data_IF_604662417984
#
_entry.id   IF_604662417984
#
_cell.length_a   1.000
_cell.length_b   1.000
_cell.length_c   1.000
_cell.angle_alpha   90.00
_cell.angle_beta   90.00
_cell.angle_gamma   90.00
#
_symmetry.space_group_name_H-M   'P 1'
#
loop_
_entity.id
_entity.type
_entity.pdbx_description
1 polymer ?
#
# COMPACT_ATOMS: atom_id res chain seq x y z
N UNK A 1 14.04 1.44 -23.40
CA UNK A 1 14.35 0.13 -23.82
C UNK A 1 13.54 -0.64 -23.29
N UNK A 2 13.31 -1.90 -23.91
CA UNK A 2 11.96 -2.77 -23.43
C UNK A 2 12.74 -3.87 -22.60
N UNK A 3 11.77 -4.42 -21.86
CA UNK A 3 11.93 -5.53 -21.22
C UNK A 3 10.63 -6.43 -21.24
N UNK A 4 11.34 -8.16 -21.17
CA UNK A 4 9.95 -9.23 -21.65
C UNK A 4 9.04 -8.69 -19.47
N UNK A 5 8.06 -9.56 -19.71
CA UNK A 5 7.34 -9.57 -18.48
C UNK A 5 7.62 -10.28 -17.76
N UNK A 6 8.58 -11.41 -18.18
CA UNK A 6 9.16 -11.93 -17.10
C UNK A 6 10.21 -11.06 -16.53
N UNK A 7 11.24 -11.09 -16.96
CA UNK A 7 11.97 -10.12 -16.68
C UNK A 7 11.47 -9.00 -15.71
N UNK A 8 10.42 -8.26 -15.64
CA UNK A 8 9.73 -7.44 -14.89
C UNK A 8 8.93 -7.74 -13.90
N UNK A 9 8.88 -9.17 -13.79
CA UNK A 9 7.95 -9.95 -12.90
C UNK A 9 8.97 -10.41 -11.81
N UNK A 10 10.35 -11.18 -12.49
CA UNK A 10 11.54 -11.32 -11.91
C UNK A 10 12.32 -10.52 -10.65
N UNK A 11 12.40 -9.34 -11.54
CA UNK A 11 12.78 -7.95 -11.02
C UNK A 11 11.42 -6.85 -9.42
N UNK A 12 10.36 -7.40 -9.62
CA UNK A 12 9.79 -7.26 -8.72
C UNK A 12 9.44 -8.45 -7.56
N UNK A 13 9.70 -9.85 -7.91
CA UNK A 13 9.99 -10.67 -6.87
C UNK A 13 10.78 -10.53 -6.22
N UNK A 14 12.50 -10.46 -7.03
CA UNK A 14 13.46 -9.99 -5.99
C UNK A 14 13.95 -8.65 -5.11
N UNK A 15 12.79 -7.46 -6.04
CA UNK A 15 12.93 -6.38 -4.84
C UNK A 15 11.99 -6.49 -4.20
N UNK A 16 10.88 -7.33 -4.14
CA UNK A 16 9.25 -7.31 -2.90
C UNK A 16 9.67 -8.38 -2.69
N UNK A 17 10.20 -9.36 -2.73
CA UNK A 17 10.14 -10.91 -2.09
C UNK A 17 8.47 -11.95 -1.57
N UNK A 18 7.74 -10.97 -2.37
CA UNK A 18 6.50 -11.48 -1.99
C UNK A 18 6.33 -13.29 -1.08
N UNK A 19 7.55 -14.20 -1.57
CA UNK A 19 7.10 -15.32 -0.75
C UNK A 19 7.39 -15.48 0.45
N UNK A 20 7.89 -14.53 1.11
CA UNK A 20 7.88 -14.30 2.31
C UNK A 20 6.78 -13.75 3.60
N UNK A 21 5.72 -13.37 2.83
CA UNK A 21 4.10 -13.23 3.04
C UNK A 21 3.17 -13.94 2.95
N UNK A 22 2.45 -14.12 4.23
CA UNK A 22 0.71 -14.63 4.03
C UNK A 22 -0.38 -13.50 3.66
N UNK A 23 -0.26 -13.54 2.69
CA UNK A 23 -1.32 -12.56 1.57
C UNK A 23 -2.82 -12.77 1.52
N UNK A 24 -3.39 -11.73 1.43
CA UNK A 24 -4.93 -11.76 1.12
C UNK A 24 -5.38 -11.81 -0.39
N UNK A 25 -4.23 -11.67 -1.44
CA UNK A 25 -4.15 -11.86 -2.75
C UNK A 25 -2.92 -12.12 -3.24
N UNK A 26 -2.44 -13.00 -4.77
CA UNK A 26 -1.85 -13.02 -5.11
C UNK A 26 -1.45 -12.29 -5.80
N UNK A 27 0.10 -12.21 -4.87
CA UNK A 27 1.48 -11.26 -5.54
C UNK A 27 2.14 -11.47 -6.46
N UNK A 28 2.67 -10.52 -7.84
CA UNK A 28 3.32 -11.07 -8.56
C UNK A 28 2.30 -10.45 -9.94
N UNK A 29 2.46 -11.25 -10.98
CA UNK A 29 1.34 -11.30 -12.34
C UNK A 29 0.09 -12.03 -12.16
N UNK A 30 -0.83 -11.27 -12.36
CA UNK A 30 -2.57 -11.21 -12.04
C UNK A 30 -3.07 -11.43 -13.31
N UNK A 31 -2.45 -10.80 -14.60
CA UNK A 31 -3.45 -10.90 -15.55
C UNK A 31 -2.35 -10.86 -16.78
N UNK A 32 -2.44 -11.77 -17.55
CA UNK A 32 -1.37 -12.09 -18.47
C UNK A 32 -1.92 -11.17 -19.64
N UNK A 33 -0.66 -10.38 -20.16
CA UNK A 33 -0.58 -9.45 -21.64
C UNK A 33 0.46 -10.11 -22.29
N UNK A 34 0.65 -8.60 -22.89
CA UNK A 34 1.71 -9.00 -23.85
C UNK A 34 2.96 -9.43 -22.88
N UNK A 35 4.11 -10.06 -24.72
CA UNK A 35 5.38 -10.39 -23.87
C UNK A 35 6.27 -9.04 -23.32
N UNK A 36 6.45 -8.32 -24.64
CA UNK A 36 7.60 -7.27 -24.53
C UNK A 36 6.48 -5.94 -23.27
N UNK A 37 7.41 -5.64 -22.76
CA UNK A 37 7.00 -4.36 -22.08
C UNK A 37 7.52 -2.94 -21.94
N UNK A 38 7.35 -1.50 -22.83
CA UNK A 38 7.94 -0.94 -22.95
C UNK A 38 7.42 0.53 -22.00
N UNK A 39 6.00 0.09 -21.77
CA UNK A 39 5.20 1.56 -20.60
C UNK A 39 5.02 1.17 -19.83
N UNK A 40 5.21 1.01 -18.35
CA UNK A 40 4.45 1.03 -17.21
C UNK A 40 3.52 2.16 -16.90
N UNK A 41 2.34 1.68 -16.28
CA UNK A 41 1.77 2.61 -15.72
C UNK A 41 1.10 1.84 -14.10
N UNK A 42 1.56 3.06 -12.98
CA UNK A 42 1.21 2.45 -11.86
C UNK A 42 -0.07 3.55 -10.89
N UNK A 43 -0.82 2.68 -10.23
CA UNK A 43 -1.74 3.64 -9.41
C UNK A 43 -2.33 2.13 -7.93
N UNK A 44 -2.74 3.06 -7.44
CA UNK A 44 -3.28 2.50 -6.04
C UNK A 44 -4.18 1.28 -5.69
N UNK A 45 -5.10 1.23 -7.07
CA UNK A 45 -6.28 0.40 -7.25
C UNK A 45 -5.92 -0.30 -8.74
N UNK A 46 -6.10 -1.54 -8.86
CA UNK A 46 -7.08 -1.86 -10.20
C UNK A 46 -8.73 -1.42 -10.67
N UNK A 47 -8.88 -0.51 -10.94
CA UNK A 47 -9.88 -0.19 -10.95
C UNK A 47 -9.60 0.32 -12.75
N UNK A 48 -11.48 0.24 -12.93
CA UNK A 48 -11.53 0.37 -14.46
C UNK A 48 -11.01 2.08 -15.04
N UNK A 49 -11.42 2.90 -14.27
CA UNK A 49 -10.53 4.15 -14.59
C UNK A 49 -9.53 4.04 -14.59
N UNK A 50 -8.69 3.20 -14.03
CA UNK A 50 -6.98 3.20 -13.90
C UNK A 50 -6.59 2.73 -15.58
N UNK A 51 -7.61 1.54 -15.46
CA UNK A 51 -7.35 0.58 -17.07
C UNK A 51 -7.49 1.50 -18.10
N UNK A 52 -8.13 2.01 -18.12
CA UNK A 52 -9.14 3.00 -19.25
C UNK A 52 -8.03 4.46 -19.11
N UNK A 53 -7.25 4.88 -18.43
CA UNK A 53 -6.02 5.57 -18.33
C UNK A 53 -4.85 5.30 -19.00
N UNK A 54 -4.64 3.82 -18.31
CA UNK A 54 -3.86 2.96 -19.00
C UNK A 54 -3.54 2.63 -20.70
N UNK A 55 -4.62 2.19 -21.49
CA UNK A 55 -4.77 2.00 -22.20
C UNK A 55 -4.62 3.01 -23.22
N UNK A 56 -5.09 4.21 -23.02
CA UNK A 56 -5.14 5.63 -23.67
C UNK A 56 -4.05 6.13 -22.99
N UNK A 57 -3.20 5.80 -22.53
CA UNK A 57 -1.67 6.18 -22.68
C UNK A 57 -0.41 4.81 -23.37
N UNK A 58 -1.36 3.61 -23.97
CA UNK A 58 -0.43 2.95 -24.63
C UNK A 58 0.40 2.12 -24.00
N UNK A 59 -0.38 1.89 -22.35
CA UNK A 59 0.41 0.81 -21.46
C UNK A 59 0.49 -0.60 -21.69
N UNK A 60 1.90 -1.21 -21.67
CA UNK A 60 1.83 -2.64 -21.96
C UNK A 60 1.64 -3.36 -20.44
N UNK A 61 1.91 -2.35 -19.66
CA UNK A 61 2.05 -3.39 -17.71
C UNK A 61 1.43 -1.98 -17.01
N UNK A 62 0.28 -2.58 -15.57
CA UNK A 62 -0.15 -1.90 -15.09
C UNK A 62 0.68 -2.66 -13.63
N UNK A 63 1.29 -1.44 -12.77
CA UNK A 63 1.71 -2.12 -11.53
C UNK A 63 0.89 -1.72 -10.49
N UNK A 64 0.11 -2.28 -9.76
CA UNK A 64 -1.02 -1.85 -8.24
C UNK A 64 -0.29 -2.17 -7.05
N UNK A 65 -1.01 -1.50 -6.15
CA UNK A 65 -1.27 -2.38 -4.79
C UNK A 65 -2.29 -3.18 -4.89
N UNK A 66 -3.56 -2.71 -4.34
CA UNK A 66 -4.81 -3.65 -4.92
C UNK A 66 -5.21 -4.29 -6.21
N UNK A 67 -4.72 -5.26 -6.65
CA UNK A 67 -5.32 -6.06 -7.60
C UNK A 67 -6.24 -6.26 -7.28
N UNK A 68 -6.70 -8.13 -8.29
CA UNK A 68 -8.09 -8.93 -7.79
C UNK A 68 -7.48 -9.99 -7.21
N UNK A 69 -8.33 -11.57 -6.93
CA UNK A 69 -8.17 -12.54 -6.41
C UNK A 69 -7.99 -12.44 -5.24
N UNK A 70 -8.83 -11.64 -4.57
CA UNK A 70 -8.94 -11.43 -2.97
C UNK A 70 -9.74 -13.07 -1.89
N UNK A 71 -8.46 -13.00 -1.36
CA UNK A 71 -9.19 -14.46 -0.32
C UNK A 71 -10.95 -14.38 -0.10
N UNK A 72 -11.49 -15.59 -0.57
CA UNK A 72 -12.79 -15.74 -0.14
C UNK A 72 -13.64 -14.84 -1.17
N UNK A 73 -13.34 -14.00 -2.34
CA UNK A 73 -14.08 -13.67 -3.13
C UNK A 73 -14.66 -14.68 -4.36
N UNK A 74 -15.88 -13.94 -4.95
CA UNK A 74 -16.57 -15.42 -5.80
C UNK A 74 -15.23 -15.35 -7.30
N UNK A 75 -15.33 -16.74 -7.24
CA UNK A 75 -14.44 -16.75 -8.32
C UNK A 75 -14.98 -16.51 -9.60
N UNK A 76 -16.41 -16.65 -9.68
CA UNK A 76 -16.86 -16.18 -11.23
C UNK A 76 -16.70 -14.74 -11.86
N UNK A 77 -16.45 -14.94 -12.96
CA UNK A 77 -16.11 -13.47 -13.94
C UNK A 77 -17.34 -12.88 -14.19
N UNK A 78 -18.06 -11.99 -13.47
CA UNK A 78 -19.09 -11.34 -13.73
C UNK A 78 -19.34 -9.81 -13.12
N UNK A 79 -20.26 -9.42 -13.88
CA UNK A 79 -20.29 -7.52 -13.29
C UNK A 79 -18.56 -6.40 -13.39
N UNK A 80 -18.61 -6.19 -12.68
CA UNK A 80 -17.13 -5.43 -12.48
C UNK A 80 -16.00 -6.49 -12.93
N UNK A 81 -16.29 -7.39 -12.41
CA UNK A 81 -14.86 -8.25 -12.56
C UNK A 81 -14.64 -8.06 -13.90
N UNK A 82 -16.02 -8.93 -14.70
CA UNK A 82 -16.06 -9.42 -15.95
C UNK A 82 -15.37 -7.83 -16.45
N UNK A 83 -15.91 -6.86 -16.62
CA UNK A 83 -15.52 -5.61 -17.02
C UNK A 83 -14.23 -4.74 -17.47
N UNK A 84 -13.63 -5.63 -15.97
CA UNK A 84 -12.04 -5.12 -15.81
C UNK A 84 -11.15 -5.81 -16.27
N UNK A 85 -11.05 -7.45 -16.25
CA UNK A 85 -10.75 -8.24 -17.21
C UNK A 85 -10.58 -8.35 -18.63
N UNK A 86 -12.39 -8.28 -19.34
CA UNK A 86 -12.20 -7.70 -20.65
C UNK A 86 -11.61 -6.98 -21.38
N UNK A 87 -11.20 -5.75 -20.38
CA UNK A 87 -10.44 -4.79 -21.02
C UNK A 87 -9.12 -4.62 -21.07
N UNK A 88 -8.66 -5.58 -19.80
CA UNK A 88 -6.85 -5.63 -19.68
C UNK A 88 -6.62 -6.41 -20.77
N UNK A 89 -7.54 -7.64 -21.00
CA UNK A 89 -7.32 -8.97 -22.15
C UNK A 89 -7.37 -8.53 -22.95
N UNK A 90 -8.68 -7.45 -23.49
CA UNK A 90 -8.48 -6.89 -25.30
C UNK A 90 -7.19 -5.87 -25.61
N UNK A 91 -7.12 -5.04 -24.29
CA UNK A 91 -5.80 -4.35 -24.39
C UNK A 91 -4.26 -5.02 -24.56
N UNK A 92 -4.28 -6.27 -24.13
CA UNK A 92 -3.02 -7.02 -23.75
C UNK A 92 -2.14 -6.96 -22.84
N UNK A 93 -2.87 -5.78 -21.92
CA UNK A 93 -2.23 -5.46 -20.97
C UNK A 93 -1.75 -6.15 -19.57
N UNK A 94 -0.46 -6.20 -19.23
CA UNK A 94 -0.20 -7.16 -18.35
C UNK A 94 -0.67 -6.41 -16.57
N UNK A 95 -1.04 -6.93 -15.79
CA UNK A 95 -1.57 -6.65 -14.52
C UNK A 95 -0.77 -7.00 -13.40
N UNK A 96 0.12 -6.26 -12.60
CA UNK A 96 1.03 -6.47 -11.36
C UNK A 96 0.39 -6.08 -10.39
N UNK A 97 0.63 -6.95 -9.19
CA UNK A 97 -0.17 -6.57 -8.11
C UNK A 97 0.89 -7.01 -7.07
N UNK A 98 1.39 -6.13 -5.70
CA UNK A 98 2.07 -6.73 -4.34
C UNK A 98 1.50 -5.33 -3.28
N UNK A 99 0.72 -6.52 -3.11
CA UNK A 99 -0.19 -5.91 -1.64
C UNK A 99 0.75 -5.85 -0.03
N UNK A 100 1.00 -6.69 0.79
CA UNK A 100 1.86 -6.79 1.89
C UNK A 100 3.25 -6.94 1.79
N UNK A 101 3.54 -7.17 0.69
CA UNK A 101 5.21 -6.99 0.70
C UNK A 101 5.58 -5.20 0.15
N UNK A 102 4.29 -5.07 -0.50
CA UNK A 102 4.72 -3.50 -0.90
C UNK A 102 4.56 -2.17 0.76
N UNK A 103 3.40 -2.71 1.24
CA UNK A 103 3.78 -2.08 2.67
C UNK A 103 4.76 -2.38 3.37
N UNK A 104 5.20 -3.23 3.89
CA UNK A 104 6.21 -3.89 4.05
C UNK A 104 7.92 -3.61 3.69
N UNK A 105 8.07 -2.84 2.46
CA UNK A 105 8.79 -2.55 1.70
C UNK A 105 9.80 -1.48 2.41
N UNK A 106 11.33 -1.46 3.06
CA UNK A 106 11.55 -0.62 3.93
C UNK A 106 12.22 0.70 3.52
N UNK A 107 12.83 0.93 1.90
CA UNK A 107 12.89 1.96 1.04
C UNK A 107 11.23 2.57 0.42
N UNK A 108 11.59 1.61 -0.57
CA UNK A 108 9.90 1.56 -1.44
C UNK A 108 8.22 1.59 -0.79
N UNK A 109 8.25 0.98 0.11
CA UNK A 109 7.38 0.75 0.62
C UNK A 109 5.96 1.99 1.27
N UNK A 110 5.01 1.70 1.15
CA UNK A 110 3.60 2.77 2.05
C UNK A 110 3.85 3.33 3.16
N UNK A 111 4.27 2.62 4.14
CA UNK A 111 5.02 2.57 5.75
C UNK A 111 5.79 3.20 5.42
N UNK A 112 7.04 3.37 4.80
CA UNK A 112 8.22 3.78 4.42
C UNK A 112 7.95 5.46 3.82
N UNK A 113 7.16 5.73 2.90
CA UNK A 113 6.53 6.62 2.06
C UNK A 113 5.87 7.83 3.25
N UNK A 114 5.13 7.02 3.96
CA UNK A 114 4.44 8.21 4.79
C UNK A 114 5.50 8.46 6.56
N UNK A 115 6.28 7.79 6.47
CA UNK A 115 7.20 8.14 7.58
C UNK A 115 7.98 9.38 7.12
N UNK A 116 8.12 9.26 5.64
CA UNK A 116 8.68 10.35 5.17
C UNK A 116 7.86 11.64 5.07
N UNK A 117 6.76 11.36 5.08
CA UNK A 117 5.54 12.35 4.74
C UNK A 117 5.60 13.37 6.22
N UNK A 118 5.59 11.88 7.56
CA UNK A 118 5.44 12.57 8.85
C UNK A 118 7.31 13.37 9.18
N UNK A 119 7.93 13.55 8.19
CA UNK A 119 9.21 13.64 9.09
C UNK A 119 9.98 12.76 9.79
N UNK A 120 10.15 11.46 9.35
CA UNK A 120 10.36 10.34 10.45
C UNK A 120 10.98 9.72 9.11
N UNK A 121 12.57 10.16 9.16
CA UNK A 121 13.47 9.45 8.20
C UNK A 121 14.33 7.81 8.39
N UNK A 122 14.26 7.96 9.94
CA UNK A 122 14.70 6.76 10.26
C UNK A 122 13.22 5.99 11.27
N UNK A 123 12.96 4.59 10.56
CA UNK A 123 11.86 3.99 10.50
C UNK A 123 12.21 2.80 10.50
N UNK A 124 11.50 1.83 11.63
CA UNK A 124 11.83 0.17 11.67
C UNK A 124 10.47 -0.29 11.51
N UNK A 125 9.91 -1.82 11.47
CA UNK A 125 8.97 -2.49 11.39
C UNK A 125 9.04 -2.77 13.03
N UNK A 126 7.29 -2.50 13.61
CA UNK A 126 7.08 -2.28 14.57
C UNK A 126 7.65 -3.75 15.46
N UNK A 127 7.15 -4.56 14.47
CA UNK A 127 7.29 -5.87 15.22
C UNK A 127 8.41 -6.65 14.30
N UNK A 128 9.16 -6.79 15.07
CA UNK A 128 10.88 -7.69 14.10
C UNK A 128 10.63 -8.80 14.35
N UNK A 129 9.53 -9.64 14.70
CA UNK A 129 9.52 -10.99 14.84
C UNK A 129 8.89 -11.40 13.84
N UNK A 130 7.78 -10.70 13.37
CA UNK A 130 6.51 -11.13 12.31
C UNK A 130 7.10 -9.84 11.26
N UNK A 131 7.95 -9.79 9.88
CA UNK A 131 7.92 -8.38 9.62
C UNK A 131 7.04 -8.33 8.53
N UNK A 132 6.33 -9.45 8.43
CA UNK A 132 4.89 -9.49 7.59
C UNK A 132 3.28 -8.41 8.35
N UNK A 133 4.07 -7.85 9.84
CA UNK A 133 3.24 -7.21 9.78
C UNK A 133 3.40 -5.50 9.76
N UNK A 134 2.60 -5.08 9.07
CA UNK A 134 2.61 -3.98 8.13
C UNK A 134 2.72 -2.45 9.14
N UNK A 135 2.98 -2.59 10.31
CA UNK A 135 3.01 -1.59 11.05
C UNK A 135 4.73 -1.16 11.76
N UNK A 136 4.92 -0.06 11.59
CA UNK A 136 6.48 0.81 11.41
C UNK A 136 6.14 1.89 12.61
N UNK A 137 7.36 1.89 13.01
CA UNK A 137 7.59 3.16 14.15
C UNK A 137 8.48 4.09 13.99
N UNK A 138 8.76 5.09 14.50
CA UNK A 138 9.85 5.88 14.21
C UNK A 138 9.68 7.44 15.68
N UNK A 139 10.49 8.45 15.27
CA UNK A 139 10.72 9.82 16.35
C UNK A 139 10.77 10.37 15.08
N UNK A 140 10.06 11.38 15.92
CA UNK A 140 10.31 12.77 15.21
C UNK A 140 11.63 13.13 15.81
N UNK A 141 12.24 14.52 15.05
CA UNK A 141 13.38 15.00 15.71
C UNK A 141 12.98 16.04 16.64
N UNK A 142 11.90 16.68 16.58
CA UNK A 142 11.36 17.66 17.49
C UNK A 142 9.53 17.39 17.68
N UNK A 143 9.57 17.67 19.17
CA UNK A 143 8.88 17.38 19.27
C UNK A 143 6.96 18.08 18.61
N UNK A 144 6.27 17.73 18.31
CA UNK A 144 4.91 18.64 17.74
C UNK A 144 4.04 18.31 18.86
N UNK A 145 2.90 19.31 18.51
CA UNK A 145 1.35 18.60 19.10
C UNK A 145 0.58 17.41 17.61
N UNK A 146 0.01 16.75 18.24
CA UNK A 146 -1.45 15.93 17.98
C UNK A 146 -1.72 16.73 16.17
N UNK A 147 -2.31 17.68 16.58
CA UNK A 147 -2.82 18.70 15.26
C UNK A 147 -1.87 19.41 14.80
N UNK A 148 -0.44 19.47 15.10
CA UNK A 148 0.43 20.28 14.40
C UNK A 148 1.42 18.35 13.54
N UNK A 149 1.01 17.51 13.79
CA UNK A 149 0.92 16.67 12.94
C UNK A 149 0.41 16.15 11.99
N UNK A 150 -1.30 16.60 12.35
CA UNK A 150 -2.12 16.28 11.85
C UNK A 150 -2.75 17.07 10.26
N UNK A 151 -1.83 18.35 10.82
CA UNK A 151 -1.79 19.61 9.79
C UNK A 151 -0.83 19.05 8.61
N UNK A 152 0.19 18.96 9.03
CA UNK A 152 1.54 18.13 8.13
C UNK A 152 0.90 17.16 7.14
N UNK A 153 0.35 16.12 7.45
CA UNK A 153 -0.40 14.88 6.83
C UNK A 153 -1.19 15.69 5.92
N UNK A 154 -2.18 16.50 6.69
CA UNK A 154 -3.13 17.51 5.95
C UNK A 154 -2.77 17.81 4.29
N UNK A 155 -1.40 19.11 4.31
CA UNK A 155 -1.25 19.20 3.42
C UNK A 155 -0.67 18.24 2.40
N UNK A 156 0.65 17.17 3.94
CA UNK A 156 1.44 16.88 2.45
C UNK A 156 0.43 15.50 1.77
N UNK A 157 -0.78 14.71 2.23
CA UNK A 157 -1.71 14.06 1.37
C UNK A 157 -2.62 14.67 0.90
N UNK A 158 -3.22 16.10 0.95
CA UNK A 158 -4.46 16.48 0.38
C UNK A 158 -5.61 16.19 0.69
N UNK A 159 -5.45 16.13 2.54
CA UNK A 159 -6.74 15.35 2.68
C UNK A 159 -6.79 15.33 4.18
N UNK A 160 -7.32 16.21 4.64
CA UNK A 160 -7.31 16.20 6.60
C UNK A 160 -8.14 15.10 7.05
N UNK A 161 -7.10 14.66 7.94
CA UNK A 161 -7.05 13.54 9.02
C UNK A 161 -8.03 13.91 9.92
N UNK A 162 -8.73 12.37 10.90
CA UNK A 162 -9.47 12.55 11.78
C UNK A 162 -8.38 12.79 12.96
N UNK A 163 -8.93 13.47 14.06
CA UNK A 163 -8.03 13.32 15.01
C UNK A 163 -8.82 12.82 15.71
N UNK A 164 -8.33 12.36 17.19
CA UNK A 164 -8.94 11.21 18.22
C UNK A 164 -7.72 11.53 19.35
N UNK A 165 -7.83 12.33 20.25
CA UNK A 165 -6.90 12.53 21.66
C UNK A 165 -5.88 13.90 21.08
N UNK A 166 -5.46 14.62 22.40
CA UNK A 166 -4.53 15.59 22.40
C UNK A 166 -3.32 15.49 22.63
N UNK A 167 -2.31 16.81 22.26
CA UNK A 167 -1.09 16.12 23.62
C UNK A 167 -0.02 16.87 22.47
N UNK A 168 1.38 16.21 23.17
CA UNK A 168 2.37 16.11 22.33
C UNK A 168 2.59 15.16 21.66
N UNK A 169 4.03 14.58 20.70
CA UNK A 169 4.04 13.95 19.78
C UNK A 169 5.53 13.99 19.56
N UNK A 170 6.44 12.89 19.96
CA UNK A 170 7.52 12.39 19.64
C UNK A 170 7.57 11.10 18.83
N UNK A 171 7.04 10.17 19.35
CA UNK A 171 7.38 9.17 18.69
C UNK A 171 5.78 8.53 18.34
N UNK A 172 6.07 7.90 16.91
CA UNK A 172 4.45 7.51 16.44
C UNK A 172 5.07 6.06 15.52
N UNK A 173 3.87 5.43 16.17
CA UNK A 173 3.52 4.30 15.41
C UNK A 173 2.41 4.32 13.77
N UNK A 174 2.64 3.43 12.83
CA UNK A 174 1.73 3.53 12.11
C UNK A 174 1.38 2.44 11.46
N UNK A 175 0.43 2.66 10.44
CA UNK A 175 -0.16 1.26 9.17
C UNK A 175 -0.96 2.25 8.07
N UNK A 176 -0.52 2.23 7.21
CA UNK A 176 -0.87 2.68 6.26
C UNK A 176 -2.14 1.79 6.04
N UNK A 177 -3.06 2.32 4.54
CA UNK A 177 -4.47 1.54 4.66
C UNK A 177 -5.19 1.11 5.65
N UNK A 178 -6.31 -0.32 6.16
CA UNK A 178 -7.09 -0.77 7.02
C UNK A 178 -6.27 -0.93 8.32
N UNK A 179 -5.60 -0.36 8.83
CA UNK A 179 -4.84 -0.69 9.71
C UNK A 179 -5.53 -0.43 11.57
N UNK A 180 -6.16 0.03 11.20
CA UNK A 180 -6.96 0.57 12.68
C UNK A 180 -7.24 -0.98 13.89
N UNK A 181 -6.72 -1.83 13.40
CA UNK A 181 -6.88 -3.16 14.36
C UNK A 181 -5.43 -3.29 14.91
N UNK A 182 -4.46 -2.42 14.57
CA UNK A 182 -3.12 -2.31 15.37
C UNK A 182 -3.04 -1.58 16.21
N UNK A 183 -4.17 -0.54 16.78
CA UNK A 183 -3.63 0.65 17.68
C UNK A 183 -3.93 -0.19 18.95
N UNK A 184 -4.03 -1.60 19.32
CA UNK A 184 -3.85 -2.14 21.03
C UNK A 184 -1.98 -2.62 20.88
N UNK A 185 -1.63 -2.59 19.73
CA UNK A 185 -0.16 -3.06 19.03
C UNK A 185 0.78 -2.15 19.35
N UNK A 186 0.33 -0.99 19.09
CA UNK A 186 1.07 0.51 19.17
C UNK A 186 0.67 1.18 20.55
N UNK A 187 -0.38 0.90 21.45
CA UNK A 187 -0.59 1.36 22.55
C UNK A 187 0.62 0.48 23.36
N UNK A 188 0.55 -0.75 23.57
CA UNK A 188 1.65 -1.51 24.06
C UNK A 188 3.11 -1.04 23.59
N UNK A 189 3.51 -0.72 22.56
CA UNK A 189 4.46 -0.26 22.36
C UNK A 189 4.97 1.33 23.24
N UNK A 190 3.90 1.84 23.46
CA UNK A 190 4.15 3.55 24.51
C UNK A 190 3.99 3.99 23.44
N UNK A 191 4.08 4.42 22.05
CA UNK A 191 4.09 5.78 21.76
C UNK A 191 3.13 6.57 21.51
N UNK A 192 3.42 7.69 21.25
CA UNK A 192 2.47 8.97 21.70
C UNK A 192 1.13 9.42 20.48
N UNK A 193 1.32 8.68 19.48
CA UNK A 193 0.03 8.60 18.53
C UNK A 193 0.26 7.64 17.45
N UNK A 194 -0.89 7.43 17.14
CA UNK A 194 -0.62 5.89 16.14
C UNK A 194 -1.69 6.63 14.93
N UNK A 195 -1.05 6.42 13.72
CA UNK A 195 -1.86 6.98 12.35
C UNK A 195 -2.04 5.97 11.40
N UNK A 196 -3.37 5.41 10.91
CA UNK A 196 -3.97 5.10 10.05
C UNK A 196 -4.95 5.39 8.80
N UNK A 197 -4.77 4.76 8.04
CA UNK A 197 -5.88 5.33 6.78
C UNK A 197 -7.33 5.39 6.89
N UNK A 198 -7.69 4.16 7.61
CA UNK A 198 -9.45 3.81 8.20
C UNK A 198 -9.36 3.82 9.47
N UNK A 199 -10.44 3.79 10.18
CA UNK A 199 -11.07 3.63 11.57
C UNK A 199 -11.83 3.40 11.83
N UNK A 200 -12.37 2.71 12.65
CA UNK A 200 -14.23 2.02 13.52
C UNK A 200 -13.76 2.67 14.88
N UNK A 201 -15.25 2.24 15.27
CA UNK A 201 -15.52 2.65 16.82
C UNK A 201 -14.44 2.17 18.05
N UNK A 202 -14.18 1.01 17.74
CA UNK A 202 -13.18 0.71 18.59
C UNK A 202 -11.96 0.79 18.85
N UNK A 203 -11.66 1.67 17.91
CA UNK A 203 -10.07 2.45 17.25
C UNK A 203 -10.45 3.83 18.54
N UNK A 204 -11.63 4.39 18.71
CA UNK A 204 -11.44 5.77 19.42
C UNK A 204 -11.82 5.15 20.91
N UNK A 205 -11.70 4.19 21.63
CA UNK A 205 -11.93 4.01 22.82
C UNK A 205 -10.73 3.27 23.21
N UNK A 206 -9.75 3.21 22.51
CA UNK A 206 -8.13 2.34 23.65
C UNK A 206 -7.45 3.61 24.58
#
# INVERSE_FOLDING_TARGET
MSCTRQQLNAFFDDLLAPQRFKDYCPNGLQVEGKTDVRHLVTGVTASQALIDAARDRGADAILVHHGYFWRSEPPCITGMKAARLRALIKADINLFAYHLPLDCHPLHGNNAALGRLMGIEACEALDLQDPGTPVFRGQLEESVTVQGLADRLGVALDRTPLVIGEGDVKSVAWCTGAGQGYIDLAADAGVDVYVSGEVSEQTAHV
#
